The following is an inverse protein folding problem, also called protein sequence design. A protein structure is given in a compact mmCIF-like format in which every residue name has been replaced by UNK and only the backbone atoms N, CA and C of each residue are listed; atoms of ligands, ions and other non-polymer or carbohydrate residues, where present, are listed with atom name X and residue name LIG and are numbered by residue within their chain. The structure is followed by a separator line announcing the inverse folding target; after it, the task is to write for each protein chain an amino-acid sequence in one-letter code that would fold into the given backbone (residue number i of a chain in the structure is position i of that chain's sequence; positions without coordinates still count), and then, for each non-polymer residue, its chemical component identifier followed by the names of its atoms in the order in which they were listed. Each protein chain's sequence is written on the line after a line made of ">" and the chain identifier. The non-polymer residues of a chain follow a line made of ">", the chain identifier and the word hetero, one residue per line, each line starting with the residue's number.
data_IF_133280344655
#
_entry.id   IF_133280344655
#
_cell.length_a   1.000
_cell.length_b   1.000
_cell.length_c   1.000
_cell.angle_alpha   90.00
_cell.angle_beta   90.00
_cell.angle_gamma   90.00
#
_symmetry.space_group_name_H-M   'P 1'
#
loop_
_entity.id
_entity.type
_entity.pdbx_description
1 polymer ?
#
# COMPACT_ATOMS: atom_id res chain seq x y z
N UNK A 1 28.17 24.39 -34.14
CA UNK A 1 26.53 24.14 -34.28
C UNK A 1 25.58 24.57 -33.01
N UNK A 2 24.35 25.49 -32.91
CA UNK A 2 23.82 25.40 -32.08
C UNK A 2 22.22 24.59 -32.16
N UNK A 3 22.76 23.55 -30.69
CA UNK A 3 21.23 22.97 -30.74
C UNK A 3 21.03 23.48 -29.74
N UNK A 4 19.38 23.60 -30.05
CA UNK A 4 18.54 23.68 -28.85
C UNK A 4 18.15 22.95 -28.11
N UNK A 5 19.02 23.19 -26.74
CA UNK A 5 18.40 21.93 -25.90
C UNK A 5 17.89 22.67 -24.73
N UNK A 6 16.62 21.72 -25.48
CA UNK A 6 15.00 21.72 -24.55
C UNK A 6 14.91 20.56 -23.73
N UNK A 7 14.89 21.44 -22.62
CA UNK A 7 14.71 20.59 -20.97
C UNK A 7 13.21 20.81 -20.75
N UNK A 8 13.00 19.35 -20.82
CA UNK A 8 11.31 19.63 -20.46
C UNK A 8 11.23 18.71 -19.41
N UNK A 9 10.21 19.28 -18.21
CA UNK A 9 10.13 18.91 -16.38
C UNK A 9 8.52 18.62 -16.82
N UNK A 10 8.21 17.44 -16.65
CA UNK A 10 6.85 16.43 -16.18
C UNK A 10 6.35 16.42 -15.16
N UNK A 11 4.85 16.54 -15.02
CA UNK A 11 4.63 16.52 -14.08
C UNK A 11 4.18 14.81 -13.92
N UNK A 12 4.18 13.86 -12.65
CA UNK A 12 3.58 12.65 -12.90
C UNK A 12 2.91 12.83 -11.38
N UNK A 13 1.78 11.49 -11.35
CA UNK A 13 1.27 11.32 -10.33
C UNK A 13 1.42 9.97 -9.92
N UNK A 14 1.28 10.13 -8.22
CA UNK A 14 1.64 8.54 -7.65
C UNK A 14 0.87 8.02 -6.89
N UNK A 15 0.33 7.03 -7.19
CA UNK A 15 -1.26 6.23 -6.02
C UNK A 15 -0.22 5.66 -6.08
N UNK A 16 -0.70 4.71 -4.74
CA UNK A 16 0.03 4.10 -3.64
C UNK A 16 -1.71 3.03 -2.97
N UNK A 17 -1.17 1.98 -3.27
CA UNK A 17 -1.62 0.88 -2.36
C UNK A 17 -1.30 0.62 -0.94
N UNK A 18 -1.85 0.35 -0.27
CA UNK A 18 -1.50 -0.81 0.82
C UNK A 18 -1.38 -1.97 0.75
N UNK A 19 -1.60 -3.31 1.46
CA UNK A 19 -2.02 -4.56 1.54
C UNK A 19 -2.73 -4.49 1.11
N UNK A 20 -2.93 -5.61 -0.09
CA UNK A 20 -3.68 -6.23 -1.17
C UNK A 20 -3.54 -7.60 -1.40
N UNK A 21 -5.01 -8.02 -2.07
CA UNK A 21 -5.44 -9.78 -2.29
C UNK A 21 -5.95 -10.22 -2.91
N UNK A 22 -5.11 -11.13 -4.12
CA UNK A 22 -6.00 -11.28 -5.39
C UNK A 22 -6.74 -12.90 -4.78
N UNK A 23 -7.98 -12.74 -4.83
CA UNK A 23 -8.70 -14.31 -4.55
C UNK A 23 -8.51 -15.27 -5.83
N UNK A 24 -8.78 -16.39 -4.94
CA UNK A 24 -8.87 -17.07 -5.95
C UNK A 24 -10.24 -17.27 -6.69
N UNK A 25 -10.34 -17.77 -8.39
CA UNK A 25 -11.20 -18.47 -8.46
C UNK A 25 -11.76 -19.83 -8.07
N UNK A 26 -13.21 -19.75 -8.18
CA UNK A 26 -13.83 -21.04 -7.86
C UNK A 26 -13.18 -22.44 -8.47
N UNK A 27 -12.78 -23.44 -7.51
CA UNK A 27 -12.07 -24.94 -7.87
C UNK A 27 -11.16 -24.62 -7.25
N UNK A 28 -10.37 -23.52 -6.77
CA UNK A 28 -8.77 -23.32 -6.69
C UNK A 28 -8.56 -23.48 -4.96
N UNK A 29 -9.52 -23.47 -4.12
CA UNK A 29 -9.46 -23.14 -2.69
C UNK A 29 -9.37 -21.62 -1.73
N UNK A 30 -9.64 -21.70 -1.14
CA UNK A 30 -9.95 -20.67 -0.15
C UNK A 30 -8.60 -19.94 -0.21
N UNK A 31 -7.26 -20.14 -0.09
CA UNK A 31 -5.93 -19.46 -0.13
C UNK A 31 -6.12 -18.16 -1.24
N UNK A 32 -5.54 -17.31 -1.20
CA UNK A 32 -5.66 -16.26 -1.97
C UNK A 32 -4.28 -16.83 -3.41
N UNK A 33 -4.60 -16.13 -4.59
CA UNK A 33 -3.80 -16.58 -5.64
C UNK A 33 -2.49 -15.44 -5.46
N UNK A 34 -2.59 -14.44 -5.20
CA UNK A 34 -1.52 -13.48 -4.87
C UNK A 34 -1.52 -12.48 -3.94
N UNK A 35 -0.87 -12.26 -2.95
CA UNK A 35 -0.74 -11.08 -2.10
C UNK A 35 0.63 -9.62 -2.08
N UNK A 36 0.27 -8.63 -1.60
CA UNK A 36 1.25 -7.78 -1.94
C UNK A 36 0.81 -6.79 -0.73
N UNK A 37 1.90 -6.59 -0.36
CA UNK A 37 2.41 -5.57 0.83
C UNK A 37 1.60 -4.25 0.58
N UNK A 38 2.76 -3.56 -0.42
CA UNK A 38 2.19 -2.30 -1.08
C UNK A 38 2.71 -2.71 -2.68
N UNK A 39 1.79 -1.73 -3.42
CA UNK A 39 1.82 -1.41 -4.51
C UNK A 39 2.11 0.01 -4.85
N UNK A 40 3.08 0.45 -5.41
CA UNK A 40 3.06 2.05 -6.38
C UNK A 40 2.83 2.49 -7.65
N UNK A 41 1.98 2.76 -8.55
CA UNK A 41 1.88 3.14 -9.93
C UNK A 41 2.30 4.77 -10.17
N UNK A 42 2.86 4.67 -10.88
CA UNK A 42 2.99 6.21 -11.37
C UNK A 42 2.36 6.12 -12.85
N UNK A 43 1.55 7.30 -12.68
CA UNK A 43 1.19 7.58 -14.24
C UNK A 43 1.77 9.25 -15.25
N UNK A 44 1.57 9.53 -16.13
CA UNK A 44 1.80 10.95 -16.17
C UNK A 44 0.39 12.09 -16.34
N UNK A 45 0.56 12.69 -15.58
CA UNK A 45 -0.38 13.84 -15.59
C UNK A 45 -1.04 14.47 -16.70
N UNK A 46 -0.13 15.13 -17.72
CA UNK A 46 -0.25 15.70 -19.04
C UNK A 46 -1.40 14.91 -19.58
N UNK A 47 -0.85 13.71 -20.05
CA UNK A 47 -1.70 12.72 -20.64
C UNK A 47 -3.70 12.70 -20.28
N UNK A 48 -3.40 12.46 -19.19
CA UNK A 48 -4.53 12.33 -18.41
C UNK A 48 -5.77 13.27 -18.31
N UNK A 49 -5.31 14.20 -19.00
CA UNK A 49 -5.93 16.10 -19.22
C UNK A 49 -6.35 15.50 -20.75
N UNK A 50 -5.71 14.73 -21.15
CA UNK A 50 -5.86 14.50 -22.87
C UNK A 50 -7.11 13.04 -22.69
N UNK A 51 -7.29 12.52 -21.62
CA UNK A 51 -7.53 11.35 -21.67
C UNK A 51 -7.06 10.20 -22.25
N UNK A 52 -5.94 10.20 -22.18
CA UNK A 52 -4.77 9.46 -22.31
C UNK A 52 -3.81 8.60 -20.91
N UNK A 53 -3.84 6.92 -20.69
CA UNK A 53 -3.57 7.06 -19.65
C UNK A 53 -2.21 6.17 -19.91
N UNK A 54 -1.44 6.88 -19.58
CA UNK A 54 0.22 6.44 -19.86
C UNK A 54 1.20 6.40 -18.59
N UNK A 55 1.22 4.65 -17.74
CA UNK A 55 1.60 4.03 -17.57
C UNK A 55 3.78 4.60 -17.27
N UNK A 56 4.25 5.08 -16.16
CA UNK A 56 5.42 5.15 -16.39
C UNK A 56 6.08 4.51 -15.33
N UNK A 57 5.88 4.10 -14.43
CA UNK A 57 6.27 3.20 -13.26
C UNK A 57 5.57 2.29 -12.63
N UNK A 58 5.54 0.71 -12.39
CA UNK A 58 4.87 0.29 -11.03
C UNK A 58 5.90 -0.48 -10.63
N UNK A 59 5.87 -0.51 -8.94
CA UNK A 59 6.62 -0.81 -7.77
C UNK A 59 5.71 -1.84 -7.01
N UNK A 60 6.35 -2.82 -6.86
CA UNK A 60 5.60 -3.52 -6.24
C UNK A 60 6.66 -4.08 -4.71
N UNK A 61 5.90 -4.36 -3.93
CA UNK A 61 6.81 -4.99 -2.60
C UNK A 61 6.20 -5.99 -1.42
N UNK A 62 7.10 -7.02 -1.20
CA UNK A 62 6.35 -8.47 -0.70
C UNK A 62 5.35 -8.97 -1.74
N UNK A 63 5.30 -9.16 -2.84
CA UNK A 63 4.68 -10.02 -3.74
C UNK A 63 4.99 -11.57 -3.66
N UNK A 64 3.65 -12.32 -3.44
CA UNK A 64 3.73 -13.48 -2.75
C UNK A 64 2.74 -13.99 -4.04
N UNK A 65 2.78 -14.77 -4.97
CA UNK A 65 2.36 -15.89 -5.79
C UNK A 65 2.05 -17.07 -5.76
N UNK A 66 0.52 -17.80 -5.30
CA UNK A 66 0.51 -19.23 -5.64
C UNK A 66 0.04 -19.41 -6.86
N UNK A 67 0.69 -20.04 -7.81
CA UNK A 67 0.01 -20.96 -9.25
C UNK A 67 -0.20 -22.04 -8.82
N UNK A 68 -1.84 -22.44 -9.05
CA UNK A 68 -1.70 -23.94 -9.30
C UNK A 68 -3.12 -24.17 -10.47
N UNK A 69 -2.59 -25.46 -10.68
CA UNK A 69 -2.87 -25.83 -12.10
C UNK A 69 -3.91 -27.32 -11.86
N UNK A 70 -5.46 -26.79 -12.24
CA UNK A 70 -6.45 -28.01 -12.01
C UNK A 70 -5.82 -29.12 -12.95
N UNK A 71 -6.89 -29.99 -13.16
CA UNK A 71 -7.19 -31.39 -13.79
C UNK A 71 -7.24 -30.96 -15.41
N UNK A 72 -7.93 -30.00 -15.66
CA UNK A 72 -8.49 -29.44 -16.85
C UNK A 72 -7.01 -28.54 -17.26
N UNK A 73 -5.98 -28.59 -16.91
CA UNK A 73 -4.85 -27.68 -17.37
C UNK A 73 -4.94 -26.26 -17.28
N UNK A 74 -6.09 -25.86 -16.55
CA UNK A 74 -6.33 -24.18 -16.24
C UNK A 74 -5.94 -24.32 -14.82
N UNK A 75 -4.82 -22.67 -14.90
CA UNK A 75 -4.47 -21.86 -14.08
C UNK A 75 -5.40 -21.11 -13.02
N UNK A 76 -4.92 -20.92 -12.10
CA UNK A 76 -5.99 -19.76 -11.24
C UNK A 76 -5.71 -18.60 -11.21
N UNK A 77 -4.45 -18.10 -12.44
CA UNK A 77 -4.24 -16.90 -12.48
C UNK A 77 -4.94 -16.31 -13.56
N UNK A 78 -5.54 -17.23 -14.27
CA UNK A 78 -6.30 -16.85 -15.93
C UNK A 78 -7.34 -16.46 -15.67
N UNK A 79 -8.45 -16.39 -14.40
CA UNK A 79 -9.54 -15.73 -13.93
C UNK A 79 -9.21 -14.78 -12.59
N UNK A 80 -7.95 -15.06 -11.94
CA UNK A 80 -7.74 -14.16 -11.02
C UNK A 80 -8.25 -12.53 -10.76
N UNK A 81 -8.96 -12.32 -9.80
CA UNK A 81 -9.36 -10.85 -10.01
C UNK A 81 -9.34 -10.38 -8.71
N UNK A 82 -8.57 -9.42 -8.64
CA UNK A 82 -8.00 -8.17 -7.47
C UNK A 82 -9.64 -7.89 -6.78
N UNK A 83 -9.16 -8.29 -5.45
CA UNK A 83 -10.26 -8.00 -4.62
C UNK A 83 -9.59 -6.57 -3.30
N UNK A 84 -9.92 -5.40 -3.45
CA UNK A 84 -9.36 -4.73 -2.74
C UNK A 84 -10.56 -4.82 -1.11
N UNK A 85 -9.85 -5.31 -0.31
CA UNK A 85 -10.37 -5.60 0.93
C UNK A 85 -10.10 -4.08 1.75
N UNK A 86 -10.31 -3.40 2.10
CA UNK A 86 -10.40 -1.92 2.79
C UNK A 86 -10.16 -2.30 4.02
N UNK A 87 -10.29 -3.46 4.75
CA UNK A 87 -9.24 -3.85 6.06
C UNK A 87 -8.25 -3.92 6.34
N UNK A 88 -7.44 -2.52 6.31
CA UNK A 88 -5.96 -2.58 6.95
C UNK A 88 -6.04 -1.18 7.84
N UNK A 89 -5.94 -2.25 9.22
CA UNK A 89 -5.38 -1.44 10.52
C UNK A 89 -4.04 -1.05 10.35
N UNK A 90 -4.04 0.49 10.21
CA UNK A 90 -2.59 1.06 10.32
C UNK A 90 -2.32 0.87 11.23
N UNK A 91 -0.64 0.32 11.12
CA UNK A 91 -0.21 -0.07 12.66
C UNK A 91 0.02 1.35 13.08
N UNK A 92 -0.65 1.84 14.48
CA UNK A 92 -0.12 2.60 14.64
C UNK A 92 1.09 2.26 15.50
N UNK A 93 2.27 2.88 14.76
CA UNK A 93 3.57 2.67 15.21
C UNK A 93 3.14 3.56 16.66
N UNK A 94 3.92 2.74 18.54
CA UNK A 94 3.57 3.11 19.21
C UNK A 94 4.44 4.50 19.50
N UNK A 95 4.58 5.71 19.14
CA UNK A 95 5.15 7.04 19.69
C UNK A 95 5.48 6.73 21.48
N UNK A 96 6.91 6.29 21.21
CA UNK A 96 7.69 6.15 22.61
C UNK A 96 7.51 7.86 22.64
N UNK A 97 7.62 7.93 24.18
CA UNK A 97 7.81 9.09 24.48
C UNK A 97 6.97 10.20 25.45
N UNK A 98 5.99 9.92 26.11
CA UNK A 98 5.66 10.40 27.10
C UNK A 98 6.24 10.53 28.49
N UNK A 99 6.97 11.22 29.42
CA UNK A 99 6.70 10.96 30.81
C UNK A 99 5.82 11.38 31.67
N UNK A 100 5.62 10.36 32.22
CA UNK A 100 4.50 10.30 33.24
C UNK A 100 5.01 11.85 34.36
N UNK A 101 4.28 12.80 34.22
CA UNK A 101 4.59 14.39 35.45
C UNK A 101 4.52 13.58 36.61
N UNK A 102 5.33 14.12 37.35
CA UNK A 102 5.84 14.03 38.59
C UNK A 102 4.84 14.37 39.64
N UNK A 103 4.01 13.94 40.35
CA UNK A 103 2.94 14.10 41.25
C UNK A 103 3.58 15.25 42.06
N UNK A 104 3.63 16.25 42.28
CA UNK A 104 4.16 17.18 43.31
C UNK A 104 2.69 17.75 43.58
N UNK A 105 1.90 17.32 45.27
CA UNK A 105 1.39 18.40 45.82
C UNK A 105 1.95 18.31 47.31
N UNK A 106 2.69 19.39 47.72
CA UNK A 106 3.14 20.13 48.69
C UNK A 106 1.82 19.80 49.69
N UNK A 107 1.63 19.56 51.03
CA UNK A 107 1.05 20.34 51.94
C UNK A 107 0.20 19.65 52.63
N UNK A 108 -0.12 18.61 54.07
CA UNK A 108 -0.26 19.26 55.26
C UNK A 108 0.00 19.31 56.44
N UNK A 109 0.40 20.27 56.72
CA UNK A 109 1.02 20.21 58.13
C UNK A 109 0.10 20.41 58.95
N UNK A 110 0.15 19.19 59.97
CA UNK A 110 0.10 19.84 61.74
C UNK A 110 -1.35 19.32 62.35
N UNK A 111 -1.51 18.17 63.09
CA UNK A 111 -1.28 18.80 64.36
C UNK A 111 -1.74 17.02 65.01
N UNK A 112 -1.18 17.37 66.43
CA UNK A 112 -0.89 16.64 67.34
C UNK A 112 -2.43 16.15 68.06
N UNK A 113 -2.81 15.25 68.34
CA UNK A 113 -3.19 15.15 69.91
C UNK A 113 -3.84 13.40 70.33
#
# INVERSE_FOLDING_TARGET
>A
MPGDLKLSVYPWLALNLGPASIGNPRGFGDAPFATLQHAAVRVKLLPLLRKELEVGRIEIDGLDVRLVQNEDGKGNWRTARPRCDASGTIPTKPRAGQPRPRRRRHHQRSRRF
#
